data_IF_306879868039
#
_entry.id   IF_306879868039
#
_cell.length_a   1.000
_cell.length_b   1.000
_cell.length_c   1.000
_cell.angle_alpha   90.00
_cell.angle_beta   90.00
_cell.angle_gamma   90.00
#
_symmetry.space_group_name_H-M   'P 1'
#
loop_
_entity.id
_entity.type
_entity.pdbx_description
1 polymer ?
#
# COMPACT_ATOMS: atom_id res chain seq x y z
N UNK A 1 -5.97 31.47 -2.12
CA UNK A 1 -6.52 30.68 -1.14
C UNK A 1 -5.62 29.06 -1.92
N UNK A 2 -4.63 28.69 -0.74
CA UNK A 2 -4.35 27.10 -1.77
C UNK A 2 -4.83 26.05 -0.56
N UNK A 3 -6.07 25.55 -1.27
CA UNK A 3 -5.95 24.06 -0.88
C UNK A 3 -5.27 22.72 -1.49
N UNK A 4 -4.40 22.50 -0.34
CA UNK A 4 -4.11 21.58 -0.55
C UNK A 4 -3.68 20.29 -0.14
N UNK A 5 -4.55 18.92 -0.78
CA UNK A 5 -4.58 17.81 -0.44
C UNK A 5 -3.15 16.97 -0.27
N UNK A 6 -2.82 16.58 0.70
CA UNK A 6 -1.81 15.87 1.24
C UNK A 6 -2.14 14.55 1.67
N UNK A 7 -1.34 13.58 1.25
CA UNK A 7 -1.40 12.20 1.76
C UNK A 7 0.07 11.73 2.78
N UNK A 8 0.46 11.35 4.07
CA UNK A 8 1.36 10.95 4.18
C UNK A 8 1.29 9.66 5.41
N UNK A 9 2.16 9.16 5.69
CA UNK A 9 2.47 7.46 5.56
C UNK A 9 3.50 7.80 7.08
N UNK A 10 2.54 7.37 8.06
CA UNK A 10 3.73 7.01 9.18
C UNK A 10 3.75 5.46 9.27
N UNK A 11 4.48 4.72 9.46
CA UNK A 11 4.72 3.68 10.31
C UNK A 11 4.59 3.62 12.06
N UNK A 12 3.72 2.37 12.70
CA UNK A 12 3.41 2.67 13.88
C UNK A 12 4.12 1.38 14.18
N UNK A 13 4.80 1.45 15.25
CA UNK A 13 6.05 0.37 16.10
C UNK A 13 5.52 0.22 17.42
N UNK A 14 4.72 -0.75 17.70
CA UNK A 14 4.21 -1.26 19.01
C UNK A 14 5.74 -1.59 19.98
N UNK A 15 5.43 -2.38 20.92
CA UNK A 15 6.32 -2.65 21.91
C UNK A 15 6.74 -3.54 21.88
N UNK A 16 7.98 -4.44 21.80
CA UNK A 16 8.64 -5.93 21.53
C UNK A 16 7.75 -6.78 22.03
N UNK A 17 6.66 -7.24 21.24
CA UNK A 17 6.59 -8.67 21.70
C UNK A 17 7.28 -9.85 20.86
N UNK A 18 7.78 -10.52 21.85
CA UNK A 18 8.56 -11.45 21.25
C UNK A 18 7.59 -12.56 20.24
N UNK A 19 7.97 -12.14 19.46
CA UNK A 19 6.94 -12.75 17.86
C UNK A 19 8.71 -13.51 17.41
N UNK A 20 8.84 -15.00 16.71
CA UNK A 20 9.41 -14.98 16.01
C UNK A 20 10.44 -14.21 14.77
N UNK A 21 11.28 -13.81 14.88
CA UNK A 21 12.09 -13.23 13.78
C UNK A 21 11.55 -13.74 12.56
N UNK A 22 10.40 -13.04 11.72
CA UNK A 22 10.48 -13.72 10.31
C UNK A 22 11.59 -13.34 9.79
N UNK A 23 12.34 -14.37 8.62
CA UNK A 23 13.55 -14.75 8.03
C UNK A 23 13.52 -13.94 6.94
N UNK A 24 13.25 -12.66 7.10
CA UNK A 24 13.81 -11.41 5.81
C UNK A 24 15.36 -11.04 6.32
N UNK A 25 16.00 -11.41 6.57
CA UNK A 25 17.66 -10.93 6.83
C UNK A 25 17.83 -10.79 4.79
N UNK A 26 16.81 -10.98 3.67
CA UNK A 26 17.58 -10.27 2.46
C UNK A 26 18.63 -9.26 2.65
N UNK A 27 19.38 -8.94 3.01
CA UNK A 27 20.10 -7.86 2.71
C UNK A 27 20.22 -7.13 1.49
N UNK A 28 19.37 -5.83 1.44
CA UNK A 28 19.29 -5.21 0.35
C UNK A 28 20.32 -3.97 -0.14
N UNK A 29 20.92 -4.72 -0.57
CA UNK A 29 22.67 -4.23 -1.12
C UNK A 29 22.37 -3.59 -2.42
N UNK A 30 21.99 -2.79 -2.99
CA UNK A 30 20.92 -2.65 -4.69
C UNK A 30 22.23 -3.23 -5.66
N UNK A 31 22.05 -4.11 -5.76
CA UNK A 31 22.49 -4.87 -6.91
C UNK A 31 21.66 -6.42 -7.20
N UNK A 32 21.14 -6.11 -8.21
CA UNK A 32 20.97 -7.15 -9.24
C UNK A 32 19.79 -8.53 -7.93
N UNK A 33 18.17 -8.18 -8.45
CA UNK A 33 17.76 -9.17 -8.41
C UNK A 33 17.97 -10.09 -10.28
N UNK A 34 18.73 -10.92 -10.20
CA UNK A 34 18.99 -11.50 -11.53
C UNK A 34 18.14 -11.90 -12.18
N UNK A 35 17.59 -11.15 -12.92
CA UNK A 35 16.76 -11.48 -14.06
C UNK A 35 16.42 -12.87 -14.57
N UNK A 36 16.87 -14.02 -14.12
CA UNK A 36 16.29 -15.43 -14.31
C UNK A 36 15.85 -15.38 -15.40
N UNK A 37 15.75 -15.72 -16.63
CA UNK A 37 14.29 -15.77 -17.67
C UNK A 37 13.61 -16.56 -16.95
N UNK A 38 13.70 -17.64 -15.92
CA UNK A 38 13.07 -18.59 -15.73
C UNK A 38 11.59 -17.84 -14.65
N UNK A 39 11.95 -16.67 -14.07
CA UNK A 39 11.03 -16.25 -13.27
C UNK A 39 10.14 -14.92 -13.67
N UNK A 40 10.55 -14.49 -15.16
CA UNK A 40 9.91 -13.40 -15.78
C UNK A 40 8.44 -14.12 -16.14
N UNK A 41 8.08 -15.10 -16.23
CA UNK A 41 6.41 -15.29 -16.13
C UNK A 41 6.02 -15.04 -14.62
N UNK A 42 6.39 -15.33 -13.21
CA UNK A 42 5.39 -14.76 -12.14
C UNK A 42 5.43 -13.45 -11.99
N UNK A 43 6.10 -12.65 -12.65
CA UNK A 43 6.25 -10.99 -12.51
C UNK A 43 5.58 -10.69 -13.60
N UNK A 44 5.07 -11.30 -14.65
CA UNK A 44 4.23 -10.91 -15.77
C UNK A 44 2.82 -10.88 -15.40
N UNK A 45 2.31 -12.25 -14.47
CA UNK A 45 1.64 -12.52 -13.55
C UNK A 45 1.32 -11.38 -12.48
N UNK A 46 1.61 -10.94 -12.16
CA UNK A 46 1.72 -9.77 -11.15
C UNK A 46 1.31 -8.49 -11.09
N UNK A 47 2.04 -8.15 -12.60
CA UNK A 47 1.61 -7.06 -13.16
C UNK A 47 0.66 -6.99 -13.76
N UNK A 48 0.40 -7.97 -14.22
CA UNK A 48 -1.18 -8.52 -15.47
C UNK A 48 -2.48 -8.51 -13.97
N UNK A 49 -2.13 -8.84 -13.10
CA UNK A 49 -3.10 -8.75 -12.29
C UNK A 49 -3.29 -7.30 -11.47
N UNK A 50 -1.94 -6.35 -11.08
CA UNK A 50 -1.99 -4.86 -10.64
C UNK A 50 -2.68 -4.07 -12.04
N UNK A 51 -2.63 -4.36 -13.10
CA UNK A 51 -3.45 -3.61 -13.94
C UNK A 51 -4.82 -3.70 -14.05
N UNK A 52 -5.42 -5.05 -13.71
CA UNK A 52 -6.64 -5.54 -14.04
C UNK A 52 -7.52 -4.98 -12.45
N UNK A 53 -6.94 -4.74 -11.37
CA UNK A 53 -7.38 -4.69 -10.01
C UNK A 53 -7.17 -2.89 -9.74
N UNK A 54 -6.73 -1.99 -11.04
CA UNK A 54 -6.09 -0.82 -10.67
C UNK A 54 -7.99 0.10 -11.12
N UNK A 55 -8.18 1.07 -10.42
CA UNK A 55 -9.80 1.85 -10.59
C UNK A 55 -9.60 2.24 -12.55
N UNK A 56 -8.33 2.36 -12.91
CA UNK A 56 -8.47 2.45 -14.48
C UNK A 56 -9.30 1.83 -15.40
N UNK A 57 -9.51 0.73 -15.01
CA UNK A 57 -10.23 -0.48 -15.74
C UNK A 57 -11.84 -0.35 -15.64
N UNK A 58 -12.43 1.32 -16.13
CA UNK A 58 -13.62 1.41 -16.29
C UNK A 58 -14.87 0.66 -17.01
N UNK A 59 -14.18 -0.23 -17.71
CA UNK A 59 -14.85 -0.97 -18.77
C UNK A 59 -15.18 -2.05 -18.87
N UNK A 60 -14.60 -2.96 -17.74
CA UNK A 60 -14.46 -4.21 -17.34
C UNK A 60 -15.53 -4.56 -16.03
N UNK A 61 -16.48 -5.12 -16.70
CA UNK A 61 -17.64 -5.84 -15.15
C UNK A 61 -17.26 -6.44 -14.16
N UNK A 62 -17.84 -6.71 -12.95
CA UNK A 62 -17.72 -6.99 -12.04
C UNK A 62 -17.41 -8.42 -12.42
N UNK A 63 -18.13 -9.12 -13.00
CA UNK A 63 -18.48 -10.78 -13.54
C UNK A 63 -17.35 -11.00 -14.30
N UNK A 64 -16.70 -10.01 -15.52
CA UNK A 64 -15.45 -10.09 -16.58
C UNK A 64 -14.46 -10.20 -16.08
N UNK A 65 -14.73 -9.33 -14.39
CA UNK A 65 -13.01 -9.19 -13.99
C UNK A 65 -12.71 -10.34 -13.08
N UNK A 66 -14.15 -10.90 -12.43
CA UNK A 66 -13.87 -12.61 -11.45
C UNK A 66 -13.66 -13.40 -12.64
N UNK A 67 -14.06 -13.64 -13.82
CA UNK A 67 -13.59 -14.74 -14.72
C UNK A 67 -12.54 -14.40 -15.28
N UNK A 68 -11.79 -13.52 -15.30
CA UNK A 68 -10.70 -13.43 -15.86
C UNK A 68 -9.45 -13.98 -14.62
N UNK A 69 -9.62 -13.08 -13.58
CA UNK A 69 -9.12 -13.62 -12.54
C UNK A 69 -9.04 -15.49 -12.20
N UNK A 70 -9.92 -16.23 -12.52
CA UNK A 70 -9.92 -17.20 -12.16
C UNK A 70 -9.02 -18.17 -13.32
N UNK A 71 -8.98 -17.54 -14.54
CA UNK A 71 -8.00 -18.01 -16.10
C UNK A 71 -6.52 -17.39 -15.03
N UNK A 72 -6.03 -16.59 -15.01
CA UNK A 72 -5.60 -16.47 -14.09
C UNK A 72 -4.69 -17.11 -13.31
N UNK A 73 -5.34 -17.49 -11.98
CA UNK A 73 -5.11 -18.33 -11.37
C UNK A 73 -5.05 -20.00 -11.80
N UNK A 74 -5.53 -19.97 -12.63
CA UNK A 74 -5.04 -21.27 -13.72
C UNK A 74 -4.28 -21.55 -14.36
N UNK A 75 -3.28 -20.31 -14.97
CA UNK A 75 -1.87 -20.04 -15.63
C UNK A 75 -0.74 -20.28 -14.66
N UNK A 76 -0.96 -19.62 -13.29
CA UNK A 76 0.00 -19.69 -12.05
C UNK A 76 -0.12 -20.80 -11.37
N UNK A 77 -0.63 -22.09 -11.55
CA UNK A 77 -0.59 -23.36 -10.86
C UNK A 77 0.69 -23.75 -12.07
N UNK A 78 1.00 -23.72 -13.09
CA UNK A 78 2.11 -24.20 -13.85
C UNK A 78 3.00 -23.17 -13.82
N UNK A 79 3.03 -22.05 -12.87
CA UNK A 79 4.67 -21.32 -12.70
C UNK A 79 5.06 -21.66 -11.79
N UNK A 80 6.89 -21.69 -11.72
CA UNK A 80 8.08 -21.49 -11.28
C UNK A 80 8.32 -19.94 -11.01
N UNK A 81 8.57 -20.18 -9.63
CA UNK A 81 8.93 -19.43 -8.42
C UNK A 81 8.48 -18.49 -8.00
N UNK A 82 7.38 -18.80 -7.38
CA UNK A 82 5.64 -18.32 -6.72
C UNK A 82 6.08 -17.14 -5.75
N UNK A 83 7.47 -17.37 -4.55
CA UNK A 83 7.92 -16.48 -3.69
C UNK A 83 8.22 -15.52 -4.74
N UNK A 84 8.94 -15.06 -5.82
CA UNK A 84 8.90 -13.77 -6.82
C UNK A 84 7.84 -13.52 -7.17
N UNK A 85 6.67 -14.25 -7.64
CA UNK A 85 5.38 -13.69 -7.87
C UNK A 85 4.68 -12.71 -6.80
N UNK A 86 4.72 -13.51 -5.61
CA UNK A 86 4.42 -13.28 -3.98
C UNK A 86 4.93 -11.24 -3.57
N UNK A 87 6.44 -11.44 -4.03
CA UNK A 87 6.93 -10.29 -3.77
C UNK A 87 6.48 -9.10 -4.24
N UNK A 88 6.31 -9.27 -5.94
CA UNK A 88 5.66 -8.10 -7.12
C UNK A 88 4.74 -8.23 -6.55
N UNK A 89 3.82 -9.40 -6.09
CA UNK A 89 2.56 -9.00 -5.58
C UNK A 89 2.36 -8.00 -4.63
N UNK A 90 2.85 -8.50 -3.60
CA UNK A 90 2.62 -7.79 -2.54
C UNK A 90 3.02 -6.10 -2.11
N UNK A 91 3.62 -6.35 -3.33
CA UNK A 91 4.65 -4.86 -3.32
C UNK A 91 3.80 -3.64 -4.00
N UNK A 92 3.19 -4.23 -4.97
CA UNK A 92 1.99 -4.11 -6.01
C UNK A 92 0.92 -3.24 -5.17
N UNK A 93 0.21 -4.22 -4.73
CA UNK A 93 -0.98 -4.06 -3.61
C UNK A 93 -0.88 -3.06 -2.57
N UNK A 94 0.12 -3.19 -2.10
CA UNK A 94 0.43 -2.65 -1.24
C UNK A 94 0.57 -0.71 -1.79
N UNK A 95 1.52 -0.38 -2.85
CA UNK A 95 1.57 0.82 -3.54
C UNK A 95 0.01 1.06 -4.05
N UNK A 96 -0.90 -0.19 -4.40
CA UNK A 96 -2.44 0.53 -4.94
C UNK A 96 -3.22 0.85 -3.86
N UNK A 97 -3.20 0.37 -2.49
CA UNK A 97 -3.80 0.46 -1.27
C UNK A 97 -3.31 1.92 -0.27
N UNK A 98 -2.03 1.88 -0.47
CA UNK A 98 -1.58 3.82 -0.44
C UNK A 98 -2.18 4.64 -1.23
N UNK A 99 -1.93 4.69 -2.76
CA UNK A 99 -2.64 5.27 -3.42
C UNK A 99 -4.00 5.69 -3.78
N UNK A 100 -4.63 5.04 -3.01
CA UNK A 100 -6.39 4.56 -3.24
C UNK A 100 -6.21 4.57 -4.90
N UNK A 101 -5.46 3.53 -5.76
CA UNK A 101 -5.92 3.39 -7.47
C UNK A 101 -6.40 1.54 -7.01
N UNK A 102 -7.37 1.06 -6.26
CA UNK A 102 -7.61 -0.13 -6.25
C UNK A 102 -9.10 0.10 -6.87
N UNK A 103 -9.75 -0.65 -8.21
CA UNK A 103 -10.66 -0.74 -7.84
C UNK A 103 -11.70 -0.66 -7.76
N UNK A 104 -11.79 -2.06 -6.66
CA UNK A 104 -12.86 -2.22 -5.36
C UNK A 104 -12.20 -2.69 -4.20
N UNK A 105 -12.28 -2.70 -3.26
CA UNK A 105 -12.04 -3.36 -1.87
C UNK A 105 -12.23 -4.56 -1.70
N UNK A 106 -13.52 -5.11 -2.19
CA UNK A 106 -14.03 -6.54 -2.33
C UNK A 106 -13.64 -7.53 -3.43
N UNK A 107 -13.20 -6.79 -4.36
CA UNK A 107 -12.54 -7.48 -5.46
C UNK A 107 -10.89 -7.94 -5.32
N UNK A 108 -10.10 -7.12 -4.21
CA UNK A 108 -9.01 -7.05 -4.27
C UNK A 108 -9.21 -8.23 -2.70
N UNK A 109 -10.02 -8.37 -1.92
CA UNK A 109 -10.64 -9.67 -0.85
C UNK A 109 -10.96 -10.46 -1.86
N UNK A 110 -11.87 -10.13 -2.73
CA UNK A 110 -11.85 -12.24 -3.86
C UNK A 110 -10.97 -12.67 -3.85
N UNK A 111 -9.67 -11.80 -4.52
CA UNK A 111 -8.16 -11.96 -5.27
C UNK A 111 -7.59 -12.81 -4.03
N UNK A 112 -7.34 -12.03 -2.93
CA UNK A 112 -6.63 -13.09 -1.82
C UNK A 112 -7.16 -14.19 -1.37
N UNK A 113 -8.75 -14.43 -1.07
CA UNK A 113 -9.74 -15.73 -0.89
C UNK A 113 -9.52 -16.52 -1.73
N UNK A 114 -9.77 -16.43 -3.24
CA UNK A 114 -9.34 -17.16 -3.94
C UNK A 114 -7.65 -18.35 -4.11
N UNK A 115 -6.64 -17.28 -3.99
CA UNK A 115 -5.53 -17.83 -3.56
C UNK A 115 -5.01 -18.46 -2.43
N UNK A 116 -6.09 -18.13 -1.70
CA UNK A 116 -6.39 -18.95 -0.55
C UNK A 116 -7.23 -20.43 -0.69
N UNK A 117 -8.02 -20.54 -1.67
CA UNK A 117 -8.59 -21.31 -1.13
C UNK A 117 -8.80 -22.28 -2.50
N UNK A 118 -7.02 -22.31 -3.14
CA UNK A 118 -7.05 -24.05 -4.41
C UNK A 118 -7.40 -24.90 -3.98
N UNK A 119 -8.56 -24.98 -3.67
CA UNK A 119 -9.32 -26.59 -3.09
C UNK A 119 -10.08 -27.56 -3.57
N UNK A 120 -9.41 -28.06 -4.81
CA UNK A 120 -9.86 -29.10 -5.83
C UNK A 120 -8.78 -29.88 -6.40
N UNK A 121 -7.33 -29.81 -6.19
CA UNK A 121 -6.05 -30.83 -6.38
C UNK A 121 -4.90 -30.35 -5.53
N UNK A 122 -5.16 -30.96 -4.29
CA UNK A 122 -4.17 -30.41 -3.37
C UNK A 122 -3.30 -31.79 -2.65
N UNK A 123 -2.93 -32.67 -3.32
CA UNK A 123 -2.13 -33.66 -3.19
C UNK A 123 -0.81 -33.43 -3.27
N UNK A 124 -0.42 -32.69 -4.19
CA UNK A 124 0.88 -32.69 -4.91
C UNK A 124 1.48 -30.77 -4.52
N UNK A 125 0.87 -30.00 -4.39
CA UNK A 125 1.12 -29.06 -3.84
C UNK A 125 1.49 -27.95 -2.52
N UNK A 126 2.31 -28.88 -1.66
CA UNK A 126 2.74 -27.76 -0.34
C UNK A 126 3.53 -26.93 -0.73
N UNK A 127 4.12 -26.96 -2.02
CA UNK A 127 4.87 -25.40 -1.99
C UNK A 127 3.63 -23.99 -2.28
N UNK A 128 2.57 -24.42 -2.77
CA UNK A 128 1.68 -23.29 -3.38
C UNK A 128 1.31 -22.46 -1.78
N UNK A 129 0.88 -23.59 -0.94
CA UNK A 129 0.37 -23.11 0.59
C UNK A 129 1.53 -22.34 0.92
N UNK A 130 2.38 -22.58 1.13
CA UNK A 130 3.68 -22.10 2.02
C UNK A 130 4.19 -20.51 1.38
N UNK A 131 4.02 -20.49 0.66
CA UNK A 131 4.10 -19.08 -0.37
C UNK A 131 2.90 -18.58 0.11
N UNK A 132 2.10 -19.00 0.03
CA UNK A 132 0.85 -18.17 0.25
C UNK A 132 0.74 -18.25 2.25
N UNK A 133 0.97 -18.64 2.34
CA UNK A 133 1.20 -18.48 3.91
C UNK A 133 1.71 -17.42 4.83
N UNK A 134 2.44 -16.48 3.58
CA UNK A 134 3.33 -15.79 4.20
C UNK A 134 2.18 -14.52 3.85
N UNK A 135 1.66 -14.50 2.59
CA UNK A 135 0.61 -13.62 2.46
C UNK A 135 -0.47 -13.75 2.82
N UNK A 136 -1.04 -15.29 3.61
CA UNK A 136 -2.17 -15.25 4.35
C UNK A 136 -2.34 -14.74 5.72
N UNK A 137 -0.85 -14.06 6.26
CA UNK A 137 -1.34 -13.36 7.54
C UNK A 137 -0.80 -11.87 6.94
N UNK A 138 -0.32 -11.56 6.01
CA UNK A 138 0.29 -10.18 5.73
C UNK A 138 -0.76 -8.93 4.90
N UNK A 139 -1.22 -9.67 3.97
CA UNK A 139 -2.23 -9.01 2.46
C UNK A 139 -3.57 -9.04 3.93
N UNK A 140 -4.37 -9.54 4.26
CA UNK A 140 -5.50 -8.83 5.20
C UNK A 140 -4.97 -7.98 6.14
N UNK A 141 -3.60 -7.95 7.07
CA UNK A 141 -3.00 -6.93 7.61
C UNK A 141 -2.80 -5.48 7.52
N UNK A 142 -2.54 -5.47 5.73
CA UNK A 142 -2.52 -4.59 5.18
C UNK A 142 -4.15 -4.19 5.10
N UNK A 143 -4.89 -4.46 4.62
CA UNK A 143 -6.34 -3.80 4.17
C UNK A 143 -7.08 -3.23 5.45
N UNK A 144 -6.78 -3.95 6.87
CA UNK A 144 -6.80 -4.07 8.25
C UNK A 144 -6.31 -2.41 8.95
N UNK A 145 -4.96 -2.35 8.03
CA UNK A 145 -4.15 -0.78 8.39
C UNK A 145 -4.62 0.10 7.80
N UNK A 146 -5.63 -0.57 6.29
CA UNK A 146 -5.82 0.88 5.84
C UNK A 146 -7.23 1.13 6.03
N UNK A 147 -8.26 0.44 6.73
CA UNK A 147 -9.19 0.25 7.39
C UNK A 147 -9.54 1.53 8.46
N UNK A 148 -8.36 0.87 9.37
CA UNK A 148 -8.17 1.52 11.07
C UNK A 148 -7.34 2.74 10.51
N UNK A 149 -6.54 3.34 9.75
CA UNK A 149 -6.15 4.92 9.43
C UNK A 149 -7.51 5.22 8.84
N UNK A 150 -8.39 5.27 8.38
CA UNK A 150 -9.66 6.10 7.98
C UNK A 150 -10.24 6.21 9.24
N UNK A 151 -10.66 5.35 10.40
CA UNK A 151 -11.12 5.53 11.07
C UNK A 151 -10.13 6.61 12.21
N UNK A 152 -8.94 6.71 12.15
CA UNK A 152 -7.62 7.72 12.95
C UNK A 152 -8.03 8.76 12.67
N UNK A 153 -7.87 8.94 11.13
CA UNK A 153 -8.12 10.39 10.76
C UNK A 153 -9.73 10.65 10.60
N UNK A 154 -10.86 9.88 10.65
CA UNK A 154 -12.00 10.72 11.04
C UNK A 154 -11.88 11.13 12.79
N UNK A 155 -11.20 10.35 12.91
CA UNK A 155 -11.22 10.78 15.09
C UNK A 155 -10.18 11.76 14.95
N UNK A 156 -9.33 12.38 14.60
CA UNK A 156 -8.03 13.10 14.04
C UNK A 156 -8.98 14.23 13.63
N UNK A 157 -9.49 14.86 12.65
CA UNK A 157 -10.37 15.15 12.23
C UNK A 157 -11.49 15.92 13.22
N UNK A 158 -12.12 14.91 14.26
CA UNK A 158 -13.16 14.96 15.06
C UNK A 158 -12.64 16.11 16.55
N UNK A 159 -10.96 15.63 16.63
CA UNK A 159 -10.67 16.09 17.80
C UNK A 159 -10.12 17.72 17.90
N UNK A 160 -10.34 18.16 18.94
CA UNK A 160 -9.85 19.54 19.95
C UNK A 160 -8.15 20.32 18.69
N UNK A 161 -7.62 19.24 19.14
CA UNK A 161 -5.95 19.32 18.35
C UNK A 161 -6.21 20.00 17.30
N UNK A 162 -7.05 18.96 16.50
CA UNK A 162 -7.10 18.99 14.71
C UNK A 162 -7.99 20.54 14.71
N UNK A 163 -8.80 21.22 15.54
CA UNK A 163 -9.53 22.59 15.18
C UNK A 163 -8.95 23.56 15.50
N UNK A 164 -8.43 23.64 16.62
CA UNK A 164 -6.88 24.66 17.42
C UNK A 164 -6.08 24.43 16.38
N UNK A 165 -5.11 23.54 16.62
CA UNK A 165 -3.89 23.62 16.31
C UNK A 165 -3.50 23.52 14.83
N UNK A 166 -4.33 23.22 13.56
CA UNK A 166 -3.74 22.85 12.34
C UNK A 166 -3.84 24.16 11.17
N UNK A 167 -2.39 24.57 10.81
CA UNK A 167 -2.93 25.50 9.47
C UNK A 167 -3.97 25.17 8.79
N UNK A 168 -4.41 26.71 8.76
CA UNK A 168 -5.66 26.44 7.16
C UNK A 168 -5.06 26.48 6.23
N UNK A 169 -5.86 25.47 5.43
CA UNK A 169 -5.90 25.81 3.79
C UNK A 169 -5.24 24.50 3.31
N UNK A 170 -4.74 23.30 4.34
CA UNK A 170 -3.92 22.12 4.08
C UNK A 170 -4.72 20.94 5.00
N UNK A 171 -5.24 20.12 4.25
CA UNK A 171 -5.95 18.98 4.16
C UNK A 171 -5.20 17.76 4.12
N UNK A 172 -4.80 16.89 5.24
CA UNK A 172 -3.78 15.83 5.27
C UNK A 172 -4.40 14.90 5.79
N UNK A 173 -4.44 14.00 5.09
CA UNK A 173 -4.94 12.00 5.86
C UNK A 173 -3.56 11.53 5.44
N UNK A 174 -3.42 10.72 7.07
CA UNK A 174 -2.35 9.76 7.47
C UNK A 174 -2.73 8.72 7.30
N UNK A 175 -1.77 7.83 6.49
CA UNK A 175 -1.99 6.10 6.67
C UNK A 175 -0.76 5.71 7.66
N UNK A 176 -1.18 5.28 8.99
CA UNK A 176 -0.94 4.38 9.67
C UNK A 176 -0.69 3.12 9.47
N UNK A 177 0.57 2.58 9.25
CA UNK A 177 0.73 1.53 8.58
C UNK A 177 1.42 0.45 10.09
N UNK A 178 1.48 -0.62 10.26
CA UNK A 178 2.15 -1.55 11.42
C UNK A 178 3.46 -2.39 10.37
N UNK A 179 4.20 -1.77 11.11
CA UNK A 179 5.81 -2.56 10.70
C UNK A 179 5.89 -3.45 10.66
N UNK A 180 6.26 -4.67 9.45
CA UNK A 180 6.48 -5.99 9.63
C UNK A 180 5.67 -6.49 8.76
N UNK A 181 4.10 -5.98 8.24
CA UNK A 181 3.28 -6.51 7.26
C UNK A 181 3.72 -5.70 6.07
N UNK A 182 4.43 -4.39 6.18
CA UNK A 182 4.29 -3.85 4.62
C UNK A 182 5.73 -3.98 4.38
N UNK A 183 6.35 -3.64 2.85
CA UNK A 183 7.23 -3.63 2.59
C UNK A 183 8.38 -2.94 3.36
N UNK A 184 9.50 -2.75 3.19
CA UNK A 184 10.50 -2.11 3.98
C UNK A 184 10.97 -1.14 3.11
N UNK A 185 10.29 0.12 3.87
CA UNK A 185 10.83 1.31 2.77
C UNK A 185 12.10 2.22 3.34
N UNK A 186 13.29 2.13 2.75
CA UNK A 186 14.38 3.26 3.41
C UNK A 186 13.70 4.83 3.14
N UNK A 187 13.91 5.10 4.93
CA UNK A 187 13.18 6.67 5.08
C UNK A 187 14.40 7.38 4.54
N UNK A 188 13.64 8.05 3.86
CA UNK A 188 14.37 9.76 2.88
C UNK A 188 14.53 10.93 3.61
N UNK A 189 15.07 11.72 3.76
CA UNK A 189 15.64 12.97 4.22
C UNK A 189 14.93 13.71 3.26
N UNK A 190 13.73 14.12 3.40
CA UNK A 190 12.95 15.22 2.83
C UNK A 190 12.72 16.67 3.50
N UNK A 191 13.25 17.76 3.16
CA UNK A 191 12.71 18.91 3.35
C UNK A 191 11.34 18.86 3.31
N UNK A 192 10.31 18.88 4.29
CA UNK A 192 9.09 19.39 4.03
C UNK A 192 8.94 20.96 3.83
N UNK A 193 8.31 21.53 3.71
CA UNK A 193 7.15 22.84 3.94
C UNK A 193 7.02 23.18 5.50
N UNK A 194 7.15 24.29 6.03
CA UNK A 194 7.05 24.51 7.61
C UNK A 194 5.63 24.04 7.55
N UNK A 195 4.59 24.39 7.31
CA UNK A 195 3.13 23.97 7.86
C UNK A 195 2.35 22.54 7.70
N UNK A 196 3.73 21.44 6.62
CA UNK A 196 3.61 20.02 6.58
C UNK A 196 4.02 19.23 7.58
N UNK A 197 5.58 20.13 8.11
CA UNK A 197 5.82 19.56 10.08
C UNK A 197 5.07 20.05 10.42
N UNK A 198 4.56 20.80 10.65
CA UNK A 198 3.22 21.22 11.76
C UNK A 198 2.16 20.33 12.14
N UNK A 199 1.73 19.94 10.80
CA UNK A 199 0.61 19.10 11.12
C UNK A 199 0.72 17.82 11.09
N UNK A 200 2.40 17.39 10.64
CA UNK A 200 2.97 16.03 11.35
C UNK A 200 3.25 15.90 12.74
N UNK A 201 3.62 16.81 13.68
CA UNK A 201 3.75 16.93 15.07
C UNK A 201 2.51 17.23 15.51
N UNK A 202 1.71 18.05 15.17
CA UNK A 202 -0.13 17.22 15.66
C UNK A 202 -0.44 16.71 15.86
N UNK A 203 -0.28 15.62 14.56
CA UNK A 203 -1.05 14.35 14.46
C UNK A 203 -0.37 13.31 15.13
N UNK A 204 1.25 13.64 15.30
CA UNK A 204 1.75 12.70 16.46
C UNK A 204 1.54 13.00 17.91
N UNK A 205 1.22 13.72 18.21
CA UNK A 205 0.65 14.60 19.68
C UNK A 205 -0.64 13.66 19.53
N UNK A 206 -1.70 14.24 18.85
CA UNK A 206 -3.04 13.15 19.13
C UNK A 206 -2.39 11.49 19.04
N UNK A 207 -1.82 10.95 18.21
CA UNK A 207 -1.92 9.80 18.16
C UNK A 207 -1.48 9.29 19.44
N UNK A 208 -0.42 9.53 19.63
CA UNK A 208 0.39 8.90 20.88
C UNK A 208 -0.20 9.22 22.08
N UNK A 209 -0.84 10.21 22.00
CA UNK A 209 -1.94 10.70 23.51
C UNK A 209 -3.01 9.39 23.48
N UNK A 210 -3.43 8.41 22.45
CA UNK A 210 -4.29 7.60 22.53
C UNK A 210 -3.74 6.47 22.67
N UNK A 211 -2.70 6.16 21.71
CA UNK A 211 -1.81 4.71 21.61
C UNK A 211 -0.34 5.03 22.09
N UNK A 212 -0.06 4.75 23.50
CA UNK A 212 0.68 4.79 24.17
C UNK A 212 1.54 3.86 24.13
N UNK A 213 2.87 3.78 24.51
CA UNK A 213 3.65 3.05 23.71
C UNK A 213 4.42 2.44 22.75
N UNK A 214 3.68 3.20 21.90
CA UNK A 214 4.04 3.16 20.21
C UNK A 214 4.85 4.34 19.38
N UNK A 215 5.62 3.98 18.45
CA UNK A 215 6.50 5.14 17.92
C UNK A 215 5.96 5.20 16.22
N UNK A 216 6.21 6.48 16.18
CA UNK A 216 5.47 6.97 14.68
C UNK A 216 7.11 7.25 13.91
N UNK A 217 6.94 6.75 12.53
CA UNK A 217 8.19 7.03 11.99
C UNK A 217 7.40 7.19 10.42
N UNK A 218 7.51 8.86 9.92
CA UNK A 218 7.22 9.51 8.79
C UNK A 218 7.94 8.56 7.75
N UNK A 219 7.51 8.31 6.81
CA UNK A 219 7.76 7.46 5.52
C UNK A 219 7.19 8.47 4.26
N UNK A 220 8.21 10.06 4.00
CA UNK A 220 7.71 10.74 2.95
C UNK A 220 7.87 10.59 1.84
N UNK A 221 8.24 9.48 1.14
CA UNK A 221 8.75 9.30 -0.10
C UNK A 221 7.43 8.49 -0.25
N UNK A 222 6.25 8.16 0.22
CA UNK A 222 4.92 7.14 0.17
C UNK A 222 4.27 8.26 0.01
N UNK A 223 4.24 9.24 0.60
CA UNK A 223 3.01 10.56 0.21
C UNK A 223 3.29 10.81 -0.93
N UNK A 224 1.31 11.64 -0.92
CA UNK A 224 1.26 12.29 -2.63
C UNK A 224 0.58 13.42 -2.30
N UNK A 225 0.38 14.65 -2.74
CA UNK A 225 -0.10 15.74 -2.76
C UNK A 225 -1.08 16.26 -3.97
N UNK A 226 -1.89 16.96 -3.85
CA UNK A 226 -2.75 17.46 -4.68
C UNK A 226 -2.44 19.26 -4.68
N UNK A 227 -1.88 19.73 -5.88
CA UNK A 227 -1.48 21.11 -5.90
C UNK A 227 -2.60 22.03 -7.09
N UNK A 228 -3.08 22.76 -6.54
CA UNK A 228 -3.56 23.65 -6.96
C UNK A 228 -2.28 24.89 -7.51
N UNK A 229 -2.32 24.72 -9.49
CA UNK A 229 -1.61 26.11 -9.67
C UNK A 229 -2.39 26.96 -10.63
N UNK A 230 -1.99 28.33 -10.38
CA UNK A 230 -2.44 29.50 -11.43
C UNK A 230 -1.52 29.87 -12.30
N UNK A 231 -1.66 29.77 -13.55
CA UNK A 231 -1.04 30.03 -14.33
C UNK A 231 -1.15 31.41 -14.83
N UNK A 232 -0.07 32.59 -15.59
CA UNK A 232 -0.40 33.37 -16.24
C UNK A 232 -1.29 33.36 -17.44
N UNK A 233 -2.34 34.19 -18.06
CA UNK A 233 -3.14 33.81 -18.85
C UNK A 233 -2.55 33.77 -20.26
N UNK A 234 -1.32 34.45 -20.24
CA UNK A 234 -0.68 35.07 -21.35
C UNK A 234 0.73 33.80 -22.19
N UNK A 235 0.52 32.62 -21.96
CA UNK A 235 1.55 31.57 -22.56
C UNK A 235 0.88 30.58 -23.46
N UNK A 236 0.03 31.05 -23.94
CA UNK A 236 -0.98 30.36 -25.42
C UNK A 236 -0.91 31.12 -26.42
N UNK A 237 -0.35 31.47 -26.89
CA UNK A 237 -0.39 32.60 -27.47
C UNK A 237 0.58 32.24 -28.71
N UNK A 238 1.36 31.35 -29.32
CA UNK A 238 2.29 30.59 -30.36
C UNK A 238 1.67 29.06 -30.27
N UNK A 239 0.46 28.45 -30.86
CA UNK A 239 1.11 27.11 -31.22
C UNK A 239 -0.08 26.98 -32.39
N UNK A 240 -0.41 27.72 -33.28
CA UNK A 240 -1.15 27.02 -34.48
C UNK A 240 -0.21 27.68 -35.82
#
# INVERSE_FOLDING_TARGET
MKKAKSQATACSIGKKKRRRRPFWKLRHDGRFLSCSLKNRPAELIAKFLDEKLRAGNKGTSEEELEGTLDKVLVLFRFIQGKDVFEAFYKKDLAKRLLLGKSASIDAEKSMISKTECGSQFTNKLEGMFKALTDAKDTCPELLKDIELSKEINESFKQSSQARTKLPTGIEMSVHVLTMGYWPTYSPTDVRLPHELNVYQDIFKEFYLSKYSGRRLMWQNSLGHSVLKAEYPKDCCSDAF
#
